data_IF_239384114413
#
_entry.id   IF_239384114413
#
_cell.length_a   1.000
_cell.length_b   1.000
_cell.length_c   1.000
_cell.angle_alpha   90.00
_cell.angle_beta   90.00
_cell.angle_gamma   90.00
#
_symmetry.space_group_name_H-M   'P 1'
#
loop_
_entity.id
_entity.type
_entity.pdbx_description
1 polymer ?
#
# COMPACT_ATOMS: atom_id res chain seq x y z
N UNK A 1 -13.47 28.82 4.11
CA UNK A 1 -12.20 28.10 4.40
C UNK A 1 -13.34 26.82 5.63
N UNK A 2 -13.13 25.21 4.67
CA UNK A 2 -13.80 24.64 5.36
C UNK A 2 -12.81 24.15 6.46
N UNK A 3 -12.80 23.98 7.75
CA UNK A 3 -11.89 23.31 8.57
C UNK A 3 -11.41 21.31 8.18
N UNK A 4 -10.38 21.88 7.59
CA UNK A 4 -9.64 20.39 7.42
C UNK A 4 -9.88 19.74 8.58
N UNK A 5 -10.45 18.35 8.87
CA UNK A 5 -10.17 17.68 10.11
C UNK A 5 -8.54 18.13 10.61
N UNK A 6 -8.56 17.11 12.05
CA UNK A 6 -7.32 16.78 12.38
C UNK A 6 -5.85 16.40 11.73
N UNK A 7 -6.37 15.36 10.41
CA UNK A 7 -5.78 14.59 9.70
C UNK A 7 -5.39 14.84 8.46
N UNK A 8 -5.77 16.17 8.19
CA UNK A 8 -5.45 16.47 7.05
C UNK A 8 -4.46 17.54 6.49
N UNK A 9 -3.09 17.70 6.01
CA UNK A 9 -2.44 18.53 5.51
C UNK A 9 -2.81 19.14 4.30
N UNK A 10 -2.55 20.63 4.19
CA UNK A 10 -2.74 21.53 3.03
C UNK A 10 -0.87 22.52 2.69
N UNK A 11 -0.57 21.53 1.52
CA UNK A 11 0.42 22.36 0.73
C UNK A 11 -0.15 23.29 0.17
N UNK A 12 -0.05 24.69 0.64
CA UNK A 12 0.24 26.28 0.28
C UNK A 12 0.26 26.43 -1.21
N UNK A 13 1.70 25.94 -1.41
CA UNK A 13 2.07 26.67 -2.77
C UNK A 13 1.96 25.31 -4.11
N UNK A 14 0.74 24.25 -3.81
CA UNK A 14 0.66 23.45 -4.54
C UNK A 14 -1.41 23.45 -5.12
N UNK A 15 -1.52 23.76 -3.59
CA UNK A 15 -3.37 24.04 -3.45
C UNK A 15 -3.67 22.34 -3.27
N UNK A 16 -2.81 20.97 -2.86
CA UNK A 16 -3.45 20.05 -2.50
C UNK A 16 -3.42 20.24 -0.99
N UNK A 17 -4.69 19.58 -1.03
CA UNK A 17 -5.09 19.21 0.41
C UNK A 17 -5.01 17.71 0.76
N UNK A 18 -4.14 16.72 1.25
CA UNK A 18 -3.94 15.62 1.35
C UNK A 18 -4.44 15.65 3.04
N UNK A 19 -5.98 14.76 2.77
CA UNK A 19 -7.03 14.59 3.86
C UNK A 19 -6.61 12.73 4.11
N UNK A 20 -6.32 12.26 5.54
CA UNK A 20 -6.01 10.88 5.76
C UNK A 20 -7.30 10.70 6.11
N UNK A 21 -7.91 9.83 5.01
CA UNK A 21 -8.82 9.09 4.92
C UNK A 21 -8.14 7.49 6.26
N UNK A 22 -8.77 7.37 7.37
CA UNK A 22 -8.35 6.45 7.93
C UNK A 22 -9.10 5.32 6.99
N UNK A 23 -7.72 4.42 6.38
CA UNK A 23 -8.11 2.74 5.97
C UNK A 23 -8.35 2.00 7.47
N UNK A 24 -9.72 2.33 7.95
CA UNK A 24 -9.65 0.88 8.88
C UNK A 24 -9.55 -0.25 8.43
N UNK A 25 -9.30 -0.62 7.33
CA UNK A 25 -8.74 -2.00 6.72
C UNK A 25 -7.78 -2.72 7.09
N UNK A 26 -6.36 -1.68 7.23
CA UNK A 26 -5.49 -2.06 7.98
C UNK A 26 -5.70 -3.26 9.14
N UNK A 27 -6.02 -1.97 10.22
CA UNK A 27 -6.43 -2.55 11.29
C UNK A 27 -7.41 -4.13 11.63
N UNK A 28 -8.28 -3.69 10.76
CA UNK A 28 -9.16 -5.05 11.14
C UNK A 28 -8.48 -5.83 10.02
N UNK A 29 -7.59 -5.97 9.39
CA UNK A 29 -6.62 -7.05 8.30
C UNK A 29 -5.89 -7.91 9.66
N UNK A 30 -5.31 -6.83 10.54
CA UNK A 30 -4.26 -7.48 11.66
C UNK A 30 -4.88 -8.25 12.47
N UNK A 31 -5.74 -7.99 13.28
CA UNK A 31 -7.09 -8.41 14.07
C UNK A 31 -7.60 -9.69 13.57
N UNK A 32 -8.11 -9.84 12.42
CA UNK A 32 -8.67 -11.32 11.85
C UNK A 32 -7.69 -12.24 11.54
N UNK A 33 -6.68 -11.84 10.92
CA UNK A 33 -5.55 -12.62 10.84
C UNK A 33 -4.65 -12.98 11.64
N UNK A 34 -5.11 -12.53 12.95
CA UNK A 34 -4.53 -12.70 14.40
C UNK A 34 -2.75 -12.46 14.46
N UNK A 35 -1.92 -11.54 13.40
CA UNK A 35 -0.75 -11.45 13.68
C UNK A 35 -0.34 -10.30 13.90
N UNK A 36 0.50 -9.75 14.78
CA UNK A 36 1.21 -8.17 15.03
C UNK A 36 2.53 -8.00 14.34
N UNK A 37 2.29 -7.19 13.51
CA UNK A 37 3.16 -6.66 12.67
C UNK A 37 4.15 -6.18 13.40
N UNK A 38 6.12 -5.97 13.09
CA UNK A 38 6.94 -5.61 13.42
C UNK A 38 6.78 -4.06 13.19
N UNK A 39 7.33 -3.49 11.80
CA UNK A 39 7.39 -2.79 10.57
C UNK A 39 6.44 -3.09 9.35
N UNK A 40 6.19 -1.77 8.87
CA UNK A 40 6.00 -2.03 7.50
C UNK A 40 6.80 -0.84 6.21
N UNK A 41 7.03 -2.03 5.36
CA UNK A 41 7.50 -1.12 4.10
C UNK A 41 6.49 -1.29 2.74
N UNK A 42 6.12 -0.13 2.64
CA UNK A 42 4.98 0.25 1.78
C UNK A 42 5.15 1.20 0.89
N UNK A 43 5.25 0.23 -0.56
CA UNK A 43 5.53 0.40 -1.67
C UNK A 43 4.48 1.34 -2.90
N UNK A 44 4.10 2.64 -3.44
CA UNK A 44 3.20 3.27 -3.73
C UNK A 44 2.55 4.42 -2.48
N UNK A 45 2.96 5.03 -2.20
CA UNK A 45 2.55 5.98 -1.03
C UNK A 45 1.35 6.68 -1.19
N UNK A 46 1.09 7.44 -2.98
CA UNK A 46 0.04 8.52 -3.54
C UNK A 46 0.44 9.54 -2.57
N UNK A 47 -0.83 9.66 -1.46
CA UNK A 47 -0.68 10.39 -0.40
C UNK A 47 -0.33 9.99 1.21
N UNK A 48 0.11 9.02 0.89
CA UNK A 48 0.46 8.21 2.43
C UNK A 48 -0.54 8.19 3.28
N UNK A 49 -1.97 8.12 2.94
CA UNK A 49 -2.88 8.23 3.75
C UNK A 49 -3.24 7.15 5.08
N UNK A 50 -2.33 6.19 5.12
CA UNK A 50 -2.50 5.19 5.24
C UNK A 50 -1.31 4.99 7.15
N UNK A 51 -0.11 6.05 7.03
CA UNK A 51 0.59 6.55 7.73
C UNK A 51 -0.12 6.34 9.44
N UNK A 52 -1.38 7.26 9.16
CA UNK A 52 -1.55 6.96 10.33
C UNK A 52 -2.16 5.56 11.46
N UNK A 53 -2.96 4.60 10.12
CA UNK A 53 -3.04 3.25 10.69
C UNK A 53 -1.68 2.52 10.60
N UNK A 54 -0.69 2.91 10.11
CA UNK A 54 0.67 2.13 10.54
C UNK A 54 1.48 2.76 11.94
N UNK A 55 1.15 4.01 12.25
CA UNK A 55 2.09 4.52 13.04
C UNK A 55 1.10 3.65 14.55
N UNK A 56 0.27 3.38 14.81
CA UNK A 56 -0.93 2.78 15.35
C UNK A 56 -0.60 1.29 15.68
N UNK A 57 -0.17 0.75 14.70
CA UNK A 57 0.37 -0.84 15.12
C UNK A 57 2.11 -1.33 14.83
N UNK A 58 2.36 -0.31 14.32
CA UNK A 58 3.76 -0.46 14.78
C UNK A 58 4.59 0.71 14.71
N UNK A 59 4.30 2.10 14.99
CA UNK A 59 5.07 3.25 15.68
C UNK A 59 5.69 3.64 14.44
N UNK A 60 6.88 4.06 15.00
CA UNK A 60 7.81 4.51 13.65
C UNK A 60 8.72 3.32 12.66
N UNK A 61 8.28 2.06 12.73
CA UNK A 61 9.28 1.27 11.97
C UNK A 61 7.94 1.02 10.68
N UNK A 62 8.38 2.22 10.06
CA UNK A 62 7.68 2.52 8.41
C UNK A 62 8.37 3.22 7.51
N UNK A 63 8.62 2.17 6.87
CA UNK A 63 9.36 3.07 5.41
C UNK A 63 8.26 3.18 4.29
N UNK A 64 8.32 4.04 3.79
CA UNK A 64 7.29 4.61 2.72
C UNK A 64 8.54 4.23 1.12
N UNK A 65 7.96 4.22 -0.03
CA UNK A 65 8.40 3.86 -1.25
C UNK A 65 7.64 4.66 -2.19
N UNK A 66 7.80 5.77 -2.78
CA UNK A 66 7.24 6.47 -3.97
C UNK A 66 7.72 6.88 -5.03
N UNK A 67 7.05 6.19 -6.34
CA UNK A 67 7.82 5.84 -7.44
C UNK A 67 7.64 7.48 -8.56
N UNK A 68 6.53 8.16 -8.40
CA UNK A 68 6.60 9.59 -9.25
C UNK A 68 7.16 10.65 -8.20
N UNK A 69 7.92 11.09 -8.88
CA UNK A 69 8.72 12.31 -8.10
C UNK A 69 7.73 13.61 -7.54
N UNK A 70 6.99 14.13 -8.30
CA UNK A 70 5.63 14.61 -8.40
C UNK A 70 4.87 14.48 -7.03
N UNK A 71 4.43 12.98 -6.99
CA UNK A 71 3.74 12.71 -5.99
C UNK A 71 4.40 12.87 -4.75
N UNK A 72 5.84 11.91 -4.64
CA UNK A 72 7.04 12.14 -3.34
C UNK A 72 6.77 13.48 -3.11
N UNK A 73 7.24 14.53 -3.89
CA UNK A 73 7.50 15.85 -3.30
C UNK A 73 6.72 16.54 -2.92
N UNK A 74 5.28 16.54 -3.59
CA UNK A 74 4.33 17.02 -3.11
C UNK A 74 3.55 16.84 -2.18
N UNK A 75 3.28 15.48 -2.08
CA UNK A 75 2.21 14.54 -1.23
C UNK A 75 3.04 13.42 -0.11
N UNK A 76 3.42 12.27 -0.53
CA UNK A 76 4.31 11.75 0.72
C UNK A 76 4.91 12.16 1.31
N UNK A 77 6.09 12.92 0.97
CA UNK A 77 7.42 13.08 1.61
C UNK A 77 7.08 14.64 2.75
N UNK A 78 6.43 14.96 2.60
CA UNK A 78 5.75 16.20 3.46
C UNK A 78 4.57 15.82 4.24
N UNK A 79 4.11 14.33 3.93
CA UNK A 79 3.62 13.55 5.34
C UNK A 79 4.45 12.74 5.81
N UNK A 80 5.47 11.92 5.28
CA UNK A 80 6.67 11.64 6.08
C UNK A 80 7.33 11.98 7.27
N UNK A 81 7.65 13.35 6.95
CA UNK A 81 8.52 14.34 7.30
C UNK A 81 7.37 14.57 8.53
N UNK A 82 6.47 15.16 8.58
CA UNK A 82 5.23 15.34 9.71
C UNK A 82 5.15 14.17 10.64
N UNK A 83 5.24 12.97 9.86
CA UNK A 83 5.20 11.57 11.52
C UNK A 83 6.93 11.64 11.90
N UNK A 84 7.76 12.05 11.21
CA UNK A 84 9.12 11.76 11.21
C UNK A 84 9.65 9.68 10.98
N UNK A 85 8.66 9.80 9.30
CA UNK A 85 9.13 8.26 8.93
C UNK A 85 9.96 8.67 7.88
N UNK A 86 10.99 7.40 7.33
CA UNK A 86 11.71 7.75 5.90
C UNK A 86 10.93 7.25 4.72
N UNK A 87 10.89 8.34 3.91
CA UNK A 87 10.30 7.80 2.73
C UNK A 87 11.68 8.29 1.57
N UNK A 88 11.43 7.34 0.54
CA UNK A 88 12.27 7.44 -0.51
C UNK A 88 11.55 7.99 -1.64
N UNK A 89 12.14 8.25 -2.60
CA UNK A 89 11.42 8.22 -3.77
C UNK A 89 12.46 7.60 -4.95
N UNK A 90 12.01 5.97 -5.28
CA UNK A 90 12.64 5.44 -6.47
C UNK A 90 11.40 4.50 -6.72
N UNK A 91 12.05 4.30 -8.30
CA UNK A 91 10.77 3.47 -9.12
C UNK A 91 11.52 2.02 -8.64
N UNK A 92 10.66 1.18 -8.11
CA UNK A 92 10.97 -0.31 -7.86
C UNK A 92 10.29 -1.16 -8.43
N UNK A 93 11.66 -1.94 -8.98
CA UNK A 93 11.52 -3.30 -9.76
C UNK A 93 11.98 -4.59 -9.59
N UNK A 94 12.19 -6.00 -10.25
CA UNK A 94 13.48 -6.43 -10.04
C UNK A 94 14.85 -6.23 -10.89
N UNK A 95 14.47 -5.08 -11.56
CA UNK A 95 16.23 -4.72 -12.22
C UNK A 95 16.71 -3.79 -11.44
N UNK A 96 17.81 -3.47 -11.27
CA UNK A 96 19.18 -2.15 -11.22
C UNK A 96 19.46 -1.96 -12.12
N UNK A 97 19.21 -0.19 -12.41
CA UNK A 97 20.20 0.72 -13.00
C UNK A 97 19.82 0.71 -14.66
N UNK A 98 18.72 -0.20 -14.43
CA UNK A 98 18.53 0.00 -15.88
C UNK A 98 17.64 1.39 -16.09
N UNK A 99 17.40 2.03 -17.44
CA UNK A 99 16.78 2.97 -18.29
C UNK A 99 15.57 2.45 -18.80
N UNK A 100 14.58 2.76 -17.64
CA UNK A 100 12.64 2.42 -18.10
C UNK A 100 11.80 3.61 -18.10
N UNK A 101 10.84 3.86 -19.02
CA UNK A 101 10.16 4.87 -18.79
C UNK A 101 8.91 4.63 -17.77
N UNK A 102 9.14 5.88 -16.88
CA UNK A 102 7.76 5.57 -15.69
C UNK A 102 6.65 6.51 -16.57
N UNK A 103 5.85 6.24 -16.17
CA UNK A 103 4.08 6.50 -16.49
C UNK A 103 3.61 7.12 -15.44
N UNK A 104 2.90 8.27 -15.84
CA UNK A 104 2.75 9.40 -14.25
C UNK A 104 1.54 9.29 -14.79
N UNK A 105 0.31 9.01 -13.98
CA UNK A 105 -0.97 8.94 -13.88
C UNK A 105 -1.29 9.18 -12.67
N UNK A 106 -1.52 9.88 -11.64
CA UNK A 106 -1.56 10.20 -10.21
C UNK A 106 -1.41 9.10 -9.49
N UNK A 107 -2.76 8.85 -8.91
CA UNK A 107 -2.67 7.50 -8.07
C UNK A 107 -2.31 5.94 -9.37
N UNK A 108 -2.41 6.32 -10.40
CA UNK A 108 -2.01 5.20 -11.17
C UNK A 108 -0.98 5.20 -11.75
N UNK A 109 0.03 5.58 -11.08
CA UNK A 109 1.09 6.20 -12.02
C UNK A 109 2.18 4.74 -11.83
N UNK A 110 3.10 4.53 -12.82
CA UNK A 110 3.26 2.92 -13.27
C UNK A 110 4.99 2.54 -13.95
N UNK A 111 5.28 1.72 -13.75
CA UNK A 111 6.11 1.78 -15.66
C UNK A 111 5.30 0.49 -16.52
N UNK A 112 4.43 0.75 -16.24
CA UNK A 112 3.07 -0.06 -17.30
C UNK A 112 2.65 1.04 -17.62
N UNK A 113 2.37 0.85 -19.16
CA UNK A 113 1.64 2.04 -19.79
C UNK A 113 0.16 1.53 -19.42
N UNK A 114 -0.81 2.28 -18.99
CA UNK A 114 -2.41 2.06 -18.99
C UNK A 114 -2.56 1.96 -20.44
N UNK A 115 -4.08 1.04 -20.43
CA UNK A 115 -4.68 0.83 -21.40
C UNK A 115 -4.75 1.86 -22.51
N UNK A 116 -4.95 2.08 -23.89
CA UNK A 116 -5.24 3.00 -24.60
C UNK A 116 -6.18 3.89 -24.11
N UNK A 117 -7.95 3.32 -24.20
CA UNK A 117 -8.77 3.96 -23.57
C UNK A 117 -8.39 5.23 -22.45
N UNK A 118 -7.61 4.90 -21.60
CA UNK A 118 -7.52 5.53 -20.16
C UNK A 118 -6.93 7.03 -20.55
N UNK A 119 -6.38 7.05 -21.79
CA UNK A 119 -5.70 8.55 -22.74
C UNK A 119 -4.63 8.38 -22.90
N UNK A 120 -3.60 9.51 -22.84
CA UNK A 120 -2.27 9.51 -23.38
C UNK A 120 -1.94 10.40 -21.84
N UNK A 121 -1.07 9.16 -21.14
CA UNK A 121 -0.68 9.42 -19.98
C UNK A 121 1.40 10.18 -20.34
N UNK A 122 1.68 11.20 -19.49
CA UNK A 122 2.96 11.18 -19.31
C UNK A 122 3.60 10.51 -18.73
N UNK A 123 5.08 10.26 -19.74
CA UNK A 123 5.88 9.52 -19.16
C UNK A 123 7.19 10.33 -18.78
N UNK A 124 8.49 9.67 -17.72
CA UNK A 124 9.52 10.71 -17.45
C UNK A 124 10.64 9.17 -17.51
N UNK A 125 11.79 9.36 -17.75
CA UNK A 125 12.73 8.13 -17.74
C UNK A 125 12.89 8.06 -16.36
N UNK A 126 13.49 6.78 -15.96
CA UNK A 126 13.69 6.46 -14.66
C UNK A 126 15.00 5.62 -14.73
N UNK A 127 15.79 5.56 -13.44
CA UNK A 127 16.49 4.24 -13.15
C UNK A 127 15.61 3.70 -12.68
N UNK A 128 15.77 2.07 -12.77
CA UNK A 128 15.30 0.92 -11.75
C UNK A 128 16.34 0.91 -10.44
N UNK A 129 15.78 0.37 -9.53
CA UNK A 129 15.97 -0.18 -8.34
C UNK A 129 15.58 -1.74 -8.19
N UNK A 130 15.78 -2.30 -7.75
CA UNK A 130 15.27 -3.52 -6.77
C UNK A 130 14.81 -2.80 -5.38
N UNK A 131 14.14 -3.78 -4.72
CA UNK A 131 13.68 -3.20 -3.30
C UNK A 131 14.89 -3.99 -2.26
N UNK A 132 15.48 -4.99 -2.65
CA UNK A 132 16.76 -5.39 -2.15
C UNK A 132 17.93 -4.69 -1.89
N UNK A 133 18.29 -4.03 -3.03
CA UNK A 133 19.22 -3.20 -3.10
C UNK A 133 19.20 -1.82 -2.23
N UNK A 134 17.31 -1.44 -2.60
CA UNK A 134 17.20 -0.05 -1.48
C UNK A 134 17.66 -0.60 -0.25
N UNK A 135 17.40 -1.41 0.35
CA UNK A 135 17.67 -2.02 1.74
C UNK A 135 18.56 -2.13 1.72
N UNK A 136 19.78 -2.63 0.96
CA UNK A 136 21.04 -2.60 1.20
C UNK A 136 21.87 -1.00 1.60
N UNK A 137 21.09 -0.55 0.52
CA UNK A 137 21.99 1.31 -0.13
C UNK A 137 22.10 1.53 1.65
N UNK A 138 20.30 1.28 2.45
CA UNK A 138 20.05 2.67 3.05
C UNK A 138 20.54 1.60 4.28
N UNK A 139 21.54 0.02 4.70
CA UNK A 139 21.60 -0.44 5.80
C UNK A 139 20.26 -0.85 6.97
N UNK A 140 19.45 -1.61 5.86
CA UNK A 140 17.92 -1.25 6.31
C UNK A 140 17.87 -2.98 7.20
N UNK A 141 17.44 -2.66 8.41
CA UNK A 141 17.93 -3.79 9.43
C UNK A 141 16.32 -4.74 9.17
N UNK A 142 16.21 -5.90 8.62
CA UNK A 142 15.05 -6.28 7.97
C UNK A 142 14.83 -7.57 9.52
N UNK A 143 15.12 -7.39 10.52
CA UNK A 143 14.59 -7.89 11.57
C UNK A 143 13.60 -6.81 11.62
N UNK A 144 13.44 -5.69 11.72
CA UNK A 144 12.59 -5.06 12.22
C UNK A 144 10.80 -4.93 11.25
N UNK A 145 11.12 -5.05 10.04
CA UNK A 145 10.15 -5.47 9.01
C UNK A 145 9.95 -6.47 8.65
N UNK A 146 8.14 -6.83 8.78
CA UNK A 146 7.78 -8.13 8.28
C UNK A 146 6.31 -8.34 8.05
N UNK A 147 6.15 -6.67 7.21
CA UNK A 147 4.76 -6.25 6.98
C UNK A 147 5.08 -5.27 5.29
N UNK A 148 4.79 -6.39 4.34
CA UNK A 148 5.14 -5.41 2.83
C UNK A 148 3.48 -5.16 2.39
N UNK A 149 3.33 -3.63 2.25
CA UNK A 149 2.42 -3.13 1.19
C UNK A 149 2.33 -2.51 0.26
N UNK A 150 2.05 -2.75 -1.55
CA UNK A 150 2.42 -2.62 -2.35
C UNK A 150 0.66 -2.85 -2.97
N UNK A 151 1.37 -1.09 -3.31
CA UNK A 151 0.07 -0.49 -4.41
C UNK A 151 1.09 0.30 -5.79
N UNK A 152 1.42 -0.78 -6.64
CA UNK A 152 2.55 -0.44 -7.64
C UNK A 152 1.90 -0.35 -9.13
N UNK A 153 0.36 -0.71 -9.50
CA UNK A 153 -0.10 -0.82 -10.48
C UNK A 153 0.21 -1.52 -11.38
N UNK A 154 0.53 -3.08 -10.90
CA UNK A 154 1.21 -3.80 -12.19
C UNK A 154 2.75 -4.09 -11.83
N UNK A 155 3.14 -3.73 -11.32
CA UNK A 155 4.75 -3.78 -10.98
C UNK A 155 4.80 -4.73 -9.75
N UNK A 156 4.05 -5.30 -9.53
CA UNK A 156 4.08 -6.23 -8.08
C UNK A 156 4.71 -7.36 -7.85
N UNK A 157 4.55 -8.20 -9.40
CA UNK A 157 5.22 -9.30 -9.17
C UNK A 157 6.84 -9.10 -9.43
N UNK A 158 7.29 -8.07 -10.38
CA UNK A 158 8.37 -7.59 -10.29
C UNK A 158 8.87 -7.44 -9.46
N UNK A 159 8.41 -6.41 -8.36
CA UNK A 159 8.95 -5.78 -6.80
C UNK A 159 9.09 -7.15 -5.96
N UNK A 160 8.23 -8.11 -6.23
CA UNK A 160 8.70 -9.29 -5.26
C UNK A 160 9.86 -9.97 -5.46
N UNK A 161 9.85 -10.16 -6.87
CA UNK A 161 11.18 -11.08 -7.59
C UNK A 161 12.33 -10.52 -7.01
N UNK A 162 12.34 -8.62 -7.27
CA UNK A 162 13.51 -8.13 -6.82
C UNK A 162 13.58 -8.05 -5.73
N UNK A 163 13.15 -8.44 -4.87
CA UNK A 163 12.82 -8.21 -3.09
C UNK A 163 13.41 -10.03 -2.45
N UNK A 164 13.23 -11.02 -3.68
CA UNK A 164 13.16 -12.34 -3.31
C UNK A 164 14.22 -12.74 -1.87
N UNK A 165 15.60 -11.99 -2.53
CA UNK A 165 16.21 -12.27 -1.33
C UNK A 165 16.19 -11.82 0.45
N UNK A 166 15.30 -11.37 0.73
CA UNK A 166 15.06 -10.56 1.99
C UNK A 166 13.12 -11.20 2.20
N UNK A 167 12.53 -11.78 1.14
CA UNK A 167 11.10 -12.40 1.43
C UNK A 167 10.84 -12.87 2.60
N UNK A 168 12.03 -13.13 3.00
CA UNK A 168 11.97 -14.86 4.30
C UNK A 168 11.51 -13.98 5.66
N UNK A 169 12.07 -12.54 5.62
CA UNK A 169 11.71 -11.60 6.77
C UNK A 169 9.98 -11.39 6.66
N UNK A 170 9.82 -11.34 5.74
CA UNK A 170 7.84 -11.31 5.64
C UNK A 170 7.13 -11.64 6.20
N UNK A 171 5.94 -11.91 6.95
CA UNK A 171 5.12 -12.48 7.56
C UNK A 171 3.76 -12.20 6.55
N UNK A 172 3.54 -11.03 6.21
CA UNK A 172 2.41 -10.28 5.81
C UNK A 172 2.59 -9.80 4.58
N UNK A 173 1.53 -9.55 3.42
CA UNK A 173 2.08 -8.97 1.95
C UNK A 173 0.36 -8.76 2.06
N UNK A 174 0.29 -7.44 1.89
CA UNK A 174 -1.15 -6.59 1.18
C UNK A 174 -0.73 -6.04 -0.05
N UNK A 175 -1.71 -6.20 -1.31
CA UNK A 175 -1.36 -5.64 -2.29
C UNK A 175 -2.38 -5.22 -3.16
N UNK A 176 -2.33 -4.24 -4.26
CA UNK A 176 -3.68 -4.62 -4.67
C UNK A 176 -3.16 -5.64 -6.01
N UNK A 177 -4.55 -6.31 -6.56
CA UNK A 177 -4.04 -7.23 -7.47
C UNK A 177 -5.15 -7.24 -8.49
N UNK A 178 -4.91 -6.99 -9.71
CA UNK A 178 -6.03 -7.17 -10.69
C UNK A 178 -5.93 -8.72 -11.39
N UNK A 179 -7.36 -8.81 -11.93
CA UNK A 179 -7.58 -10.12 -13.01
C UNK A 179 -7.11 -10.44 -14.33
N UNK A 180 -7.73 -8.84 -14.16
CA UNK A 180 -7.20 -8.95 -15.54
C UNK A 180 -6.28 -8.07 -15.74
N UNK A 181 -5.34 -8.14 -17.05
CA UNK A 181 -4.35 -6.92 -17.71
C UNK A 181 -4.52 -5.54 -17.30
N UNK A 182 -4.65 -4.66 -16.21
CA UNK A 182 -4.96 -3.46 -16.57
C UNK A 182 -4.06 -2.57 -17.34
N UNK A 183 -3.45 -2.90 -17.09
CA UNK A 183 -1.86 -2.66 -17.47
C UNK A 183 -1.16 -3.04 -18.59
N UNK A 184 -0.76 -2.36 -18.97
CA UNK A 184 0.03 -3.57 -20.95
C UNK A 184 1.10 -4.02 -20.66
N UNK A 185 1.10 -5.70 -20.09
CA UNK A 185 2.41 -6.21 -19.74
C UNK A 185 2.76 -6.30 -18.00
N UNK A 186 1.11 -5.78 -17.43
CA UNK A 186 1.40 -5.81 -15.47
C UNK A 186 1.42 -7.36 -15.16
N UNK A 187 1.48 -7.56 -14.36
CA UNK A 187 1.31 -8.59 -13.73
C UNK A 187 -0.20 -9.12 -13.47
N UNK A 188 -0.58 -10.16 -13.32
CA UNK A 188 -2.12 -10.71 -12.95
C UNK A 188 -1.74 -11.27 -11.38
N UNK A 189 -3.26 -11.41 -10.38
CA UNK A 189 -3.43 -12.08 -9.68
C UNK A 189 -3.18 -13.21 -9.68
N UNK A 190 -3.57 -14.43 -10.70
CA UNK A 190 -3.12 -15.36 -10.65
C UNK A 190 -1.35 -15.95 -10.47
N UNK A 191 -0.71 -14.83 -11.26
CA UNK A 191 0.51 -15.20 -11.23
C UNK A 191 1.52 -14.77 -10.08
N UNK A 192 0.88 -13.74 -9.42
CA UNK A 192 1.40 -13.25 -8.23
C UNK A 192 0.61 -14.66 -6.91
N UNK A 193 -0.45 -15.00 -7.10
CA UNK A 193 -0.84 -16.44 -5.97
C UNK A 193 0.09 -17.52 -6.41
N UNK A 194 0.12 -17.77 -7.44
CA UNK A 194 1.30 -18.75 -7.81
C UNK A 194 2.74 -18.72 -7.33
N UNK A 195 2.81 -17.65 -7.49
CA UNK A 195 4.74 -17.26 -7.29
C UNK A 195 4.98 -17.10 -6.03
N UNK A 196 4.07 -16.70 -4.97
CA UNK A 196 3.78 -16.78 -3.32
C UNK A 196 3.27 -17.53 -2.51
N UNK A 197 2.50 -18.62 -3.53
CA UNK A 197 2.40 -20.02 -2.93
C UNK A 197 3.31 -21.00 -2.82
N UNK A 198 4.46 -20.93 -4.12
CA UNK A 198 5.48 -21.66 -4.08
C UNK A 198 6.53 -21.63 -3.20
N UNK A 199 6.49 -20.08 -2.40
CA UNK A 199 7.42 -19.35 -1.53
C UNK A 199 6.65 -19.67 -0.17
N UNK A 200 5.64 -20.16 0.26
CA UNK A 200 5.34 -20.80 1.37
C UNK A 200 4.04 -19.48 1.93
N UNK A 201 3.56 -18.41 1.09
CA UNK A 201 2.49 -17.68 1.17
C UNK A 201 1.38 -18.23 0.96
N UNK A 202 0.30 -17.85 1.87
CA UNK A 202 -1.27 -18.40 1.53
C UNK A 202 -2.18 -16.87 1.13
N UNK A 203 -2.82 -17.07 0.40
CA UNK A 203 -3.61 -16.08 0.29
C UNK A 203 -4.67 -16.43 0.92
N UNK A 204 -5.07 -14.90 2.03
CA UNK A 204 -5.95 -15.21 3.39
C UNK A 204 -7.30 -14.38 3.29
N UNK A 205 -7.02 -13.09 2.50
CA UNK A 205 -8.10 -12.61 2.43
C UNK A 205 -7.98 -11.36 0.58
N UNK A 206 -9.22 -11.03 0.85
CA UNK A 206 -9.33 -10.39 -0.79
C UNK A 206 -10.63 -9.67 -0.51
N UNK A 207 -10.56 -8.38 -1.50
CA UNK A 207 -11.31 -7.31 -0.82
C UNK A 207 -12.47 -7.46 -2.28
N UNK A 208 -13.77 -7.01 -1.88
CA UNK A 208 -14.84 -7.46 -2.69
C UNK A 208 -14.79 -6.44 -4.05
N UNK A 209 -13.88 -5.65 -4.17
CA UNK A 209 -13.86 -4.78 -5.44
C UNK A 209 -13.81 -5.93 -6.43
N UNK A 210 -12.86 -7.13 -6.64
CA UNK A 210 -12.66 -7.81 -7.54
C UNK A 210 -13.64 -8.00 -8.14
N UNK A 211 -14.93 -8.40 -7.69
CA UNK A 211 -16.01 -8.60 -7.78
C UNK A 211 -16.65 -7.46 -9.21
N UNK A 212 -16.65 -6.13 -9.22
CA UNK A 212 -17.06 -4.81 -9.37
C UNK A 212 -15.96 -4.42 -10.67
N UNK A 213 -14.50 -4.45 -10.08
CA UNK A 213 -13.26 -3.73 -10.58
C UNK A 213 -12.98 -4.71 -11.26
N UNK A 214 -12.90 -5.95 -11.31
CA UNK A 214 -11.72 -6.86 -11.07
C UNK A 214 -10.18 -6.63 -11.18
N UNK A 215 -10.22 -5.60 -9.75
CA UNK A 215 -8.98 -5.77 -9.17
C UNK A 215 -9.49 -5.40 -8.02
N UNK A 216 -8.17 -5.23 -6.99
CA UNK A 216 -8.50 -4.76 -5.47
C UNK A 216 -7.34 -5.94 -4.63
N UNK A 217 -7.58 -5.49 -3.09
CA UNK A 217 -6.37 -5.99 -2.47
C UNK A 217 -6.36 -7.35 -1.80
N UNK A 218 -5.24 -8.14 -1.93
CA UNK A 218 -5.10 -9.57 -1.24
C UNK A 218 -4.26 -9.29 -0.55
N UNK A 219 -4.63 -10.09 0.77
CA UNK A 219 -3.78 -10.40 1.64
C UNK A 219 -3.46 -11.90 2.08
N UNK A 220 -1.77 -11.77 1.72
CA UNK A 220 -0.99 -13.23 1.67
C UNK A 220 -0.32 -13.47 3.24
N UNK A 221 -0.32 -14.53 3.59
CA UNK A 221 0.31 -14.94 5.00
C UNK A 221 1.43 -15.57 5.01
N UNK A 222 2.87 -15.73 5.54
CA UNK A 222 3.45 -17.13 5.90
C UNK A 222 2.82 -17.93 6.13
N UNK A 223 2.82 -19.17 5.92
CA UNK A 223 2.09 -20.40 7.25
C UNK A 223 3.26 -20.93 7.93
N UNK A 224 5.06 -21.26 7.16
CA UNK A 224 5.85 -21.92 7.79
C UNK A 224 6.29 -21.07 9.16
N UNK A 225 5.98 -19.96 9.52
CA UNK A 225 6.73 -19.49 10.37
C UNK A 225 6.14 -19.31 11.74
N UNK A 226 5.96 -19.09 13.29
CA UNK A 226 5.85 -18.49 14.07
C UNK A 226 5.34 -16.96 14.09
N UNK A 227 3.83 -16.78 14.13
CA UNK A 227 3.94 -15.51 14.49
C UNK A 227 3.38 -14.77 15.76
N UNK A 228 3.64 -13.46 15.87
CA UNK A 228 3.05 -12.99 17.40
C UNK A 228 1.75 -12.56 17.09
N UNK A 229 1.13 -13.44 18.04
CA UNK A 229 -0.79 -13.06 18.25
C UNK A 229 -0.95 -11.36 18.14
N UNK A 230 -1.82 -10.99 17.38
CA UNK A 230 -2.12 -9.73 17.24
C UNK A 230 -2.75 -9.01 18.89
N UNK A 231 -1.84 -7.79 19.58
CA UNK A 231 -2.11 -7.98 20.90
C UNK A 231 -3.07 -5.59 21.06
N UNK A 232 -3.06 -5.37 19.73
CA UNK A 232 -4.18 -4.30 19.33
C UNK A 232 -5.23 -4.61 19.78
N UNK A 233 -6.34 -4.17 20.74
CA UNK A 233 -7.32 -4.40 21.14
C UNK A 233 -8.07 -3.89 20.17
N UNK A 234 -9.19 -3.22 20.25
CA UNK A 234 -10.36 -2.60 19.18
C UNK A 234 -9.53 -1.38 18.59
N UNK A 235 -8.64 -1.52 18.10
CA UNK A 235 -7.82 -0.32 17.66
C UNK A 235 -8.87 0.45 16.57
N UNK A 236 -9.84 0.24 16.01
CA UNK A 236 -10.75 0.87 15.45
C UNK A 236 -11.49 1.55 16.62
N UNK A 237 -12.02 1.29 17.15
CA UNK A 237 -12.48 2.32 18.28
C UNK A 237 -11.73 3.42 18.78
N UNK A 238 -10.11 2.87 18.97
CA UNK A 238 -9.28 3.87 19.61
C UNK A 238 -9.01 4.81 18.54
N UNK A 239 -9.02 4.66 17.26
CA UNK A 239 -8.74 5.64 15.80
C UNK A 239 -10.00 6.67 15.93
N UNK A 240 -11.40 5.54 15.89
CA UNK A 240 -12.36 6.63 15.75
C UNK A 240 -13.64 6.69 15.98
N UNK A 241 -13.64 6.06 17.53
CA UNK A 241 -14.33 5.69 18.48
C UNK A 241 -14.91 5.13 18.64
N UNK A 242 -15.58 4.74 19.89
CA UNK A 242 -16.48 3.59 20.24
C UNK A 242 -17.43 2.87 19.38
N UNK A 243 -17.71 2.12 18.74
CA UNK A 243 -18.79 1.77 18.02
C UNK A 243 -18.52 2.70 16.58
N UNK A 244 -17.60 2.40 15.58
CA UNK A 244 -17.38 3.37 14.75
C UNK A 244 -17.59 1.94 13.17
N UNK A 245 -16.48 0.89 13.64
CA UNK A 245 -16.52 -0.10 12.70
C UNK A 245 -18.25 -0.37 13.09
N UNK A 246 -19.02 -0.84 14.10
CA UNK A 246 -20.16 -1.32 13.68
C UNK A 246 -21.39 -0.30 13.20
N UNK A 247 -20.98 0.52 12.98
CA UNK A 247 -21.73 1.80 12.02
C UNK A 247 -21.39 1.82 10.79
N UNK A 248 -20.25 1.74 10.53
CA UNK A 248 -19.26 2.03 9.26
C UNK A 248 -19.02 0.77 8.24
N UNK A 249 -18.83 -0.10 8.77
CA UNK A 249 -18.39 -1.33 8.25
C UNK A 249 -19.40 -2.56 8.71
N UNK A 250 -20.32 -2.84 7.51
CA UNK A 250 -21.17 -3.63 7.42
C UNK A 250 -20.55 -5.10 7.17
N UNK A 251 -20.52 -6.04 7.89
CA UNK A 251 -19.81 -7.13 7.93
C UNK A 251 -20.72 -7.91 6.74
N UNK A 252 -20.02 -8.45 6.10
CA UNK A 252 -20.84 -9.69 5.57
C UNK A 252 -20.06 -10.73 5.66
N UNK A 253 -20.38 -11.71 6.51
CA UNK A 253 -19.56 -13.25 6.68
C UNK A 253 -19.74 -14.06 5.41
N UNK A 254 -18.68 -13.83 4.51
CA UNK A 254 -18.17 -14.54 3.55
C UNK A 254 -16.81 -14.07 3.00
N UNK A 255 -16.27 -14.27 3.58
CA UNK A 255 -14.26 -13.94 2.71
C UNK A 255 -14.10 -12.88 1.96
N UNK A 256 -14.72 -11.86 1.29
CA UNK A 256 -14.54 -10.65 1.25
C UNK A 256 -15.68 -9.47 1.87
N UNK A 257 -15.41 -8.74 2.08
CA UNK A 257 -15.50 -7.41 2.85
C UNK A 257 -15.54 -6.10 1.99
N UNK A 258 -16.48 -5.79 1.58
CA UNK A 258 -17.00 -4.32 1.03
C UNK A 258 -16.61 -3.47 1.74
N UNK A 259 -15.71 -2.22 2.14
CA UNK A 259 -15.96 -0.86 2.64
C UNK A 259 -17.05 -0.19 1.66
N UNK A 260 -17.92 -0.09 1.85
CA UNK A 260 -19.01 0.78 1.24
C UNK A 260 -18.53 1.78 1.94
N UNK A 261 -17.75 3.06 1.09
CA UNK A 261 -17.78 4.08 1.36
C UNK A 261 -18.65 5.31 1.22
N UNK A 262 -19.75 5.02 2.25
CA UNK A 262 -21.20 5.95 1.73
C UNK A 262 -20.32 7.19 1.63
N UNK A 263 -20.99 8.22 0.79
CA UNK A 263 -20.59 9.68 0.23
C UNK A 263 -20.79 10.41 1.29
N UNK A 264 -21.54 10.30 2.62
CA UNK A 264 -21.34 10.75 3.65
C UNK A 264 -20.38 11.42 5.06
N UNK A 265 -19.21 10.39 4.23
CA UNK A 265 -18.55 11.04 5.43
C UNK A 265 -17.62 12.78 5.18
N UNK A 266 -18.47 13.41 6.19
CA UNK A 266 -17.75 15.07 6.04
C UNK A 266 -16.38 14.49 5.62
N UNK A 267 -16.23 15.76 4.46
CA UNK A 267 -14.97 16.31 4.16
C UNK A 267 -13.86 15.50 2.92
N UNK A 268 -15.18 14.85 1.98
CA UNK A 268 -14.79 14.45 0.76
C UNK A 268 -15.20 15.88 0.05
N UNK A 269 -13.98 16.81 -0.11
CA UNK A 269 -13.52 17.46 -1.53
C UNK A 269 -12.89 16.59 -2.54
N UNK A 270 -14.50 16.31 -3.55
CA UNK A 270 -13.26 15.32 -4.65
C UNK A 270 -12.64 16.78 -5.59
N UNK A 271 -11.08 16.84 -5.87
CA UNK A 271 -11.04 17.48 -6.45
C UNK A 271 -10.63 17.22 -8.07
#
# INVERSE_FOLDING_TARGET
MSQLGPYASYNAETGYAVQISPTSEYVGIFERINIQPKGVIHIGLWDFCELFCYTKLVGKNIIGIEGDPRTYKYMSKPMADKWGVPAFNECITNTDGEDKQFYMDREGSSFFQGRPEFGKVNSIPVKTKSLSKLVEENNIDMNEYDFLNMDAEGAELDILQGFEKYLDYINVIDMETSFEDKHLNGCTHDAIVKWLTARGFVLREMSASYQREGQGDSVFVRRDREQTPFKGGNMGDEIWGKGYLEKHCEYQEMGSQQFHWQNNTPGFIAL
#
